data_IF_455856329733
#
_entry.id   IF_455856329733
#
_cell.length_a   1.000
_cell.length_b   1.000
_cell.length_c   1.000
_cell.angle_alpha   90.00
_cell.angle_beta   90.00
_cell.angle_gamma   90.00
#
_symmetry.space_group_name_H-M   'P 1'
#
loop_
_entity.id
_entity.type
_entity.pdbx_description
1 polymer ?
#
# COMPACT_ATOMS: atom_id res chain seq x y z
N UNK A 1 -2.96 18.15 -23.97
CA UNK A 1 -3.92 16.83 -23.56
C UNK A 1 -3.01 15.72 -22.99
N UNK A 2 -2.70 16.16 -21.77
CA UNK A 2 -2.56 14.43 -21.07
C UNK A 2 -2.94 13.75 -21.39
N UNK A 3 -2.83 12.42 -21.97
CA UNK A 3 -3.87 10.99 -22.10
C UNK A 3 -3.50 10.85 -20.46
N UNK A 4 -5.06 10.91 -19.77
CA UNK A 4 -5.12 10.33 -18.37
C UNK A 4 -4.84 8.66 -18.72
N UNK A 5 -3.80 8.17 -18.21
CA UNK A 5 -4.08 6.40 -18.25
C UNK A 5 -4.39 5.76 -17.51
N UNK A 6 -5.87 5.21 -18.28
CA UNK A 6 -6.95 4.76 -17.20
C UNK A 6 -6.46 3.45 -16.66
N UNK A 7 -6.13 3.47 -15.61
CA UNK A 7 -5.33 2.78 -14.62
C UNK A 7 -6.81 1.55 -14.93
N UNK A 8 -6.32 0.45 -15.60
CA UNK A 8 -7.02 -0.66 -15.97
C UNK A 8 -6.87 -1.14 -14.44
N UNK A 9 -7.85 -1.37 -13.65
CA UNK A 9 -7.68 -2.51 -12.67
C UNK A 9 -7.71 -3.57 -12.43
N UNK A 10 -6.27 -4.03 -11.87
CA UNK A 10 -5.62 -5.16 -11.88
C UNK A 10 -6.81 -6.41 -11.49
N UNK A 11 -6.39 -7.73 -12.15
CA UNK A 11 -6.79 -8.77 -11.98
C UNK A 11 -6.68 -9.92 -10.99
N UNK A 12 -8.09 -9.33 -9.98
CA UNK A 12 -7.46 -9.92 -8.64
C UNK A 12 -7.45 -11.21 -8.37
N UNK A 13 -6.47 -11.77 -7.85
CA UNK A 13 -6.42 -13.23 -8.03
C UNK A 13 -5.49 -13.72 -6.54
N UNK A 14 -5.83 -14.68 -5.67
CA UNK A 14 -5.02 -15.10 -4.46
C UNK A 14 -3.27 -14.86 -4.80
N UNK A 15 -2.92 -15.34 -6.04
CA UNK A 15 -1.51 -15.49 -6.40
C UNK A 15 -0.68 -14.10 -6.67
N UNK A 16 -2.02 -12.98 -6.62
CA UNK A 16 -1.19 -12.14 -7.29
C UNK A 16 -0.66 -11.26 -5.39
N UNK A 17 -1.34 -11.28 -4.48
CA UNK A 17 -0.77 -11.36 -3.30
C UNK A 17 0.32 -11.51 -2.66
N UNK A 18 0.72 -12.63 -3.37
CA UNK A 18 2.45 -13.07 -2.99
C UNK A 18 3.21 -12.70 -3.46
N UNK A 19 2.84 -11.88 -4.60
CA UNK A 19 4.09 -11.15 -5.94
C UNK A 19 4.60 -9.64 -5.42
N UNK A 20 5.63 -9.26 -4.28
CA UNK A 20 6.32 -8.53 -4.83
C UNK A 20 5.98 -7.14 -5.33
N UNK A 21 6.64 -7.66 -6.38
CA UNK A 21 6.38 -6.55 -7.38
C UNK A 21 5.51 -6.49 -8.34
N UNK A 22 4.39 -6.90 -7.98
CA UNK A 22 3.11 -6.30 -8.38
C UNK A 22 2.96 -5.54 -7.78
N UNK A 23 2.79 -5.17 -6.08
CA UNK A 23 2.35 -4.44 -4.88
C UNK A 23 2.46 -3.25 -4.69
N UNK A 24 3.70 -2.91 -5.83
CA UNK A 24 4.69 -1.54 -5.78
C UNK A 24 3.84 -0.85 -7.08
N UNK A 25 3.11 -0.11 -6.99
CA UNK A 25 1.88 0.54 -7.49
C UNK A 25 2.66 2.11 -8.11
N UNK A 26 3.41 2.45 -8.68
CA UNK A 26 3.85 3.57 -8.95
C UNK A 26 3.32 4.52 -8.77
N UNK A 27 2.13 4.49 -10.01
CA UNK A 27 1.06 5.19 -10.72
C UNK A 27 1.18 6.09 -10.07
N UNK A 28 0.80 6.32 -8.63
CA UNK A 28 0.80 7.92 -7.71
C UNK A 28 1.45 9.08 -8.10
N UNK A 29 2.97 8.15 -7.71
CA UNK A 29 4.25 8.90 -7.92
C UNK A 29 4.41 9.47 -9.20
N UNK A 30 4.26 9.39 -10.15
CA UNK A 30 4.12 9.27 -11.56
C UNK A 30 3.24 10.26 -11.95
N UNK A 31 1.59 10.18 -11.74
CA UNK A 31 0.74 11.36 -11.41
C UNK A 31 0.84 12.52 -11.06
N UNK A 32 1.82 12.50 -9.84
CA UNK A 32 2.05 14.22 -8.77
C UNK A 32 3.07 14.34 -9.63
N UNK A 33 3.95 13.57 -10.44
CA UNK A 33 5.20 14.77 -10.65
C UNK A 33 4.67 14.91 -12.45
N UNK A 34 3.63 14.40 -12.80
CA UNK A 34 3.08 14.95 -13.81
C UNK A 34 2.02 16.61 -13.58
N UNK A 35 1.20 16.17 -12.43
CA UNK A 35 0.57 17.43 -12.00
C UNK A 35 1.71 18.86 -11.71
N UNK A 36 2.80 18.42 -10.97
CA UNK A 36 3.92 19.51 -10.85
C UNK A 36 5.10 19.91 -12.16
N UNK A 37 5.35 19.03 -12.54
CA UNK A 37 5.96 19.34 -13.79
C UNK A 37 5.05 18.89 -15.26
N UNK A 38 4.51 19.70 -15.12
CA UNK A 38 3.34 19.10 -16.77
C UNK A 38 4.78 19.21 -17.88
N UNK A 39 4.60 18.05 -18.86
CA UNK A 39 5.59 18.05 -20.07
C UNK A 39 4.69 19.20 -20.95
N UNK A 40 4.77 20.69 -20.71
CA UNK A 40 3.75 21.13 -21.46
C UNK A 40 4.44 21.41 -23.06
N UNK A 41 5.93 21.30 -23.46
CA UNK A 41 6.16 21.57 -24.65
C UNK A 41 7.27 20.15 -24.97
N UNK A 42 7.33 19.95 -26.19
CA UNK A 42 7.95 18.99 -26.69
C UNK A 42 9.89 18.72 -26.55
N UNK A 43 10.38 17.91 -26.74
CA UNK A 43 11.45 17.76 -26.35
C UNK A 43 12.63 18.89 -27.29
N UNK A 44 13.08 19.57 -26.72
CA UNK A 44 13.67 20.68 -27.37
C UNK A 44 15.42 20.11 -27.01
N UNK A 45 16.10 19.75 -27.57
CA UNK A 45 17.74 19.17 -27.23
C UNK A 45 18.22 20.47 -26.29
N UNK A 46 17.99 22.00 -26.21
CA UNK A 46 18.49 23.14 -25.84
C UNK A 46 18.22 23.44 -24.66
N UNK A 47 16.98 22.38 -23.86
CA UNK A 47 16.47 22.71 -22.82
C UNK A 47 17.27 22.14 -21.63
N UNK A 48 18.20 20.97 -22.20
CA UNK A 48 19.21 20.55 -21.10
C UNK A 48 20.22 21.36 -21.22
N UNK A 49 20.68 22.12 -21.09
CA UNK A 49 21.61 23.29 -20.82
C UNK A 49 21.18 24.19 -19.77
N UNK A 50 19.86 24.08 -19.61
CA UNK A 50 19.29 24.97 -18.48
C UNK A 50 19.10 24.20 -17.22
N UNK A 51 19.96 24.02 -15.98
CA UNK A 51 20.13 23.63 -14.81
C UNK A 51 18.78 24.62 -14.23
N UNK A 52 17.78 24.08 -14.23
CA UNK A 52 16.60 24.48 -13.32
C UNK A 52 16.84 24.25 -12.27
N UNK A 53 18.03 25.19 -11.82
CA UNK A 53 18.80 25.17 -10.10
C UNK A 53 17.46 26.60 -9.47
N UNK A 54 17.06 27.19 -10.94
CA UNK A 54 15.33 28.55 -9.94
C UNK A 54 14.62 27.19 -10.17
N UNK A 55 14.55 26.20 -9.27
CA UNK A 55 13.00 25.64 -8.90
C UNK A 55 12.10 26.84 -8.52
N UNK A 56 11.05 27.47 -9.14
CA UNK A 56 10.35 28.05 -8.63
C UNK A 56 9.47 27.69 -7.58
N UNK A 57 10.02 27.57 -6.77
CA UNK A 57 9.31 27.39 -5.11
C UNK A 57 8.44 28.60 -5.11
N UNK A 58 7.15 28.46 -5.28
CA UNK A 58 5.88 29.32 -5.25
C UNK A 58 5.41 29.29 -6.72
N UNK A 59 5.39 28.54 -7.60
CA UNK A 59 4.08 28.54 -8.95
C UNK A 59 3.31 27.39 -7.70
N UNK A 60 1.81 28.01 -7.95
CA UNK A 60 1.15 27.25 -7.37
C UNK A 60 0.15 26.65 -8.51
N UNK A 61 0.23 25.64 -8.33
CA UNK A 61 -0.75 24.83 -9.39
C UNK A 61 -2.19 25.53 -9.01
N UNK A 62 -2.26 25.76 -10.71
CA UNK A 62 -4.04 26.06 -10.79
C UNK A 62 -4.58 25.05 -10.16
N UNK A 63 -5.84 25.40 -9.71
CA UNK A 63 -6.79 25.10 -8.71
C UNK A 63 -7.90 24.25 -9.50
N UNK A 64 -8.43 24.95 -10.84
CA UNK A 64 -8.74 24.07 -11.75
C UNK A 64 -8.68 22.51 -12.04
N UNK A 65 -6.87 22.23 -12.33
CA UNK A 65 -6.40 21.39 -12.56
C UNK A 65 -5.81 20.73 -11.73
N UNK A 66 -5.59 21.12 -9.91
CA UNK A 66 -5.88 20.35 -9.28
C UNK A 66 -7.02 19.52 -8.87
N UNK A 67 -8.13 20.35 -8.93
CA UNK A 67 -9.05 19.53 -8.64
C UNK A 67 -9.45 18.27 -9.47
N UNK A 68 -9.97 18.78 -10.93
CA UNK A 68 -9.53 17.94 -12.00
C UNK A 68 -8.67 16.83 -11.72
N UNK A 69 -7.35 16.75 -11.52
CA UNK A 69 -6.13 15.47 -11.12
C UNK A 69 -6.80 14.59 -10.14
N UNK A 70 -7.22 15.67 -8.68
CA UNK A 70 -7.67 14.96 -7.67
C UNK A 70 -8.85 13.52 -8.01
N UNK A 71 -9.48 14.38 -8.66
CA UNK A 71 -11.38 13.57 -9.13
C UNK A 71 -10.73 12.44 -9.74
N UNK A 72 -9.99 12.33 -11.15
CA UNK A 72 -9.81 11.95 -12.57
C UNK A 72 -8.53 10.81 -12.21
N UNK A 73 -7.57 11.06 -10.88
CA UNK A 73 -6.36 10.41 -11.02
C UNK A 73 -6.04 9.71 -9.67
N UNK A 74 -6.06 10.84 -8.68
CA UNK A 74 -5.49 10.51 -7.28
C UNK A 74 -6.56 9.97 -6.51
N UNK A 75 -7.33 10.27 -6.82
CA UNK A 75 -8.88 9.32 -5.78
C UNK A 75 -8.84 8.02 -6.31
N UNK A 76 -9.43 7.61 -7.89
CA UNK A 76 -9.37 6.35 -8.42
C UNK A 76 -8.09 5.41 -8.17
N UNK A 77 -7.29 5.88 -8.11
CA UNK A 77 -5.66 5.57 -7.94
C UNK A 77 -5.60 5.31 -6.59
N UNK A 78 -5.61 5.69 -5.55
CA UNK A 78 -6.12 5.65 -3.91
C UNK A 78 -6.79 4.72 -3.48
N UNK A 79 -8.09 4.51 -4.56
CA UNK A 79 -9.52 3.53 -4.35
C UNK A 79 -8.39 2.29 -5.10
N UNK A 80 -8.30 2.10 -5.46
CA UNK A 80 -7.91 0.91 -6.12
C UNK A 80 -7.13 0.05 -5.54
N UNK A 81 -6.05 1.23 -4.48
CA UNK A 81 -4.68 1.14 -3.71
C UNK A 81 -5.48 -0.03 -2.91
N UNK A 82 -6.93 0.73 -2.43
CA UNK A 82 -6.92 0.29 -1.34
C UNK A 82 -7.80 -1.04 -1.19
N UNK A 83 -8.45 -0.87 -1.93
CA UNK A 83 -9.25 -2.52 -2.57
C UNK A 83 -8.49 -3.56 -2.41
N UNK A 84 -7.03 -3.46 -3.61
CA UNK A 84 -6.20 -4.20 -3.45
C UNK A 84 -5.98 -4.95 -1.85
N UNK A 85 -5.38 -4.15 -1.12
CA UNK A 85 -5.06 -4.18 -0.04
C UNK A 85 -6.15 -4.98 0.72
N UNK A 86 -7.53 -4.52 0.94
CA UNK A 86 -8.41 -5.54 1.50
C UNK A 86 -8.75 -6.73 0.98
N UNK A 87 -8.64 -6.81 -0.64
CA UNK A 87 -8.53 -8.09 -1.06
C UNK A 87 -7.41 -8.90 -0.64
N UNK A 88 -6.35 -8.61 -0.73
CA UNK A 88 -5.23 -9.60 0.03
C UNK A 88 -4.92 -9.19 1.58
N UNK A 89 -5.69 -8.70 1.99
CA UNK A 89 -5.95 -8.76 3.73
C UNK A 89 -6.70 -10.24 3.63
N UNK A 90 -7.98 -10.24 2.97
CA UNK A 90 -8.80 -11.16 2.68
C UNK A 90 -8.31 -12.36 2.48
N UNK A 91 -7.63 -12.67 1.77
CA UNK A 91 -6.61 -13.50 1.22
C UNK A 91 -5.84 -14.65 2.38
N UNK A 92 -5.41 -13.41 2.71
CA UNK A 92 -4.26 -13.78 3.94
C UNK A 92 -4.68 -14.43 5.42
N UNK A 93 -5.97 -14.13 5.49
CA UNK A 93 -6.66 -14.50 6.38
C UNK A 93 -7.84 -15.75 6.08
N UNK A 94 -7.78 -16.36 5.14
CA UNK A 94 -8.81 -17.48 4.36
C UNK A 94 -8.11 -18.77 4.90
N UNK A 95 -8.76 -19.01 5.60
CA UNK A 95 -8.35 -20.68 5.97
C UNK A 95 -8.15 -21.59 4.47
N UNK A 96 -6.72 -22.37 4.35
CA UNK A 96 -7.05 -23.04 3.30
C UNK A 96 -7.80 -23.99 3.23
N UNK A 97 -8.65 -24.36 2.28
CA UNK A 97 -9.82 -25.67 2.36
C UNK A 97 -9.71 -27.15 2.30
N UNK A 98 -8.25 -27.12 1.26
CA UNK A 98 -7.71 -28.24 1.41
C UNK A 98 -6.68 -28.67 2.68
N UNK A 99 -6.67 -27.66 3.84
CA UNK A 99 -5.77 -28.32 4.71
C UNK A 99 -6.44 -29.36 5.49
N UNK A 100 -5.97 -30.58 5.40
CA UNK A 100 -6.32 -31.91 6.17
C UNK A 100 -6.63 -30.98 8.07
N UNK A 101 -5.66 -30.61 8.58
CA UNK A 101 -5.47 -30.42 9.57
C UNK A 101 -6.31 -28.92 10.32
N UNK A 102 -6.92 -28.33 9.32
CA UNK A 102 -7.61 -26.94 9.59
C UNK A 102 -8.43 -27.21 11.00
N UNK A 103 -9.25 -28.29 10.86
CA UNK A 103 -10.01 -28.35 12.34
C UNK A 103 -9.08 -28.92 13.40
N UNK A 104 -8.15 -30.12 12.87
CA UNK A 104 -7.01 -29.83 14.62
C UNK A 104 -6.55 -28.55 14.90
N UNK A 105 -6.26 -27.59 14.22
CA UNK A 105 -5.37 -26.27 14.70
C UNK A 105 -6.62 -24.96 15.17
N UNK A 106 -7.54 -25.72 14.81
CA UNK A 106 -9.02 -24.62 14.79
C UNK A 106 -9.26 -24.62 16.42
N UNK A 107 -9.53 -26.23 16.94
CA UNK A 107 -9.64 -27.16 18.01
C UNK A 107 -8.61 -26.87 18.69
N UNK A 108 -7.38 -27.19 18.67
CA UNK A 108 -6.06 -26.51 19.34
C UNK A 108 -5.92 -25.02 19.56
N UNK A 109 -6.66 -23.92 18.85
CA UNK A 109 -6.57 -23.05 18.79
C UNK A 109 -7.78 -22.34 19.86
N UNK A 110 -8.85 -22.74 19.93
CA UNK A 110 -10.06 -22.80 21.01
C UNK A 110 -9.90 -22.81 21.84
N UNK A 111 -9.06 -24.16 22.42
CA UNK A 111 -8.08 -24.86 23.50
C UNK A 111 -7.66 -24.07 24.12
N UNK A 112 -6.64 -23.47 23.13
CA UNK A 112 -5.92 -22.54 24.14
C UNK A 112 -6.12 -21.29 24.49
N UNK A 113 -7.11 -20.27 23.78
CA UNK A 113 -7.90 -19.52 24.58
C UNK A 113 -8.41 -19.51 25.68
N UNK A 114 -9.39 -20.63 25.82
CA UNK A 114 -9.90 -21.01 27.02
C UNK A 114 -8.77 -21.39 27.96
N UNK A 115 -7.81 -21.35 28.14
CA UNK A 115 -6.81 -22.21 28.88
C UNK A 115 -6.26 -20.85 29.17
N UNK A 116 -6.87 -20.27 31.01
CA UNK A 116 -6.53 -19.68 31.64
C UNK A 116 -5.08 -19.81 32.51
N UNK A 117 -4.14 -18.95 31.80
CA UNK A 117 -2.68 -19.12 32.28
C UNK A 117 -2.47 -18.18 33.53
N UNK A 118 -1.96 -18.95 34.65
CA UNK A 118 -1.68 -17.96 35.81
C UNK A 118 -0.40 -17.88 35.74
N UNK A 119 -0.15 -15.71 35.36
CA UNK A 119 0.82 -15.51 35.20
C UNK A 119 1.89 -15.64 36.09
N UNK A 120 1.48 -15.58 37.37
CA UNK A 120 2.04 -15.37 38.46
C UNK A 120 3.33 -16.78 38.67
N UNK A 121 2.75 -17.97 38.26
CA UNK A 121 3.81 -19.11 37.86
C UNK A 121 4.15 -19.52 36.83
N UNK A 122 4.05 -19.04 36.25
CA UNK A 122 4.81 -19.27 34.50
C UNK A 122 6.21 -18.76 34.84
N UNK A 123 7.27 -19.90 34.51
CA UNK A 123 8.96 -19.74 34.57
C UNK A 123 9.00 -18.36 33.34
N UNK A 124 7.94 -18.73 32.08
CA UNK A 124 8.42 -17.97 30.90
C UNK A 124 8.07 -16.06 31.27
N UNK A 125 6.78 -16.46 31.57
CA UNK A 125 5.85 -14.96 31.59
C UNK A 125 6.87 -13.68 32.09
N UNK A 126 7.90 -13.97 32.79
CA UNK A 126 8.84 -12.99 33.07
C UNK A 126 10.16 -12.21 32.02
N UNK A 127 10.41 -13.15 31.34
CA UNK A 127 10.84 -12.72 30.28
C UNK A 127 10.41 -12.19 29.26
N UNK A 128 8.87 -12.17 29.23
CA UNK A 128 8.13 -11.87 28.00
C UNK A 128 7.77 -10.31 28.79
N UNK A 129 7.97 -9.65 30.41
CA UNK A 129 7.53 -8.51 30.61
C UNK A 129 8.45 -7.76 30.29
N UNK A 130 9.94 -8.03 30.82
CA UNK A 130 11.39 -7.34 30.20
C UNK A 130 11.74 -6.87 28.62
N UNK A 131 10.71 -7.63 27.85
CA UNK A 131 11.00 -7.28 25.84
C UNK A 131 10.33 -5.40 26.02
N UNK A 132 8.78 -5.96 26.75
CA UNK A 132 8.13 -4.57 26.80
C UNK A 132 8.51 -3.21 27.70
N UNK A 133 9.53 -3.51 28.69
CA UNK A 133 9.75 -2.60 29.50
C UNK A 133 11.18 -1.98 29.12
N UNK A 134 11.84 -2.51 28.49
CA UNK A 134 13.57 -1.75 27.62
C UNK A 134 13.24 -1.72 26.37
N UNK A 135 11.85 -1.48 25.65
CA UNK A 135 11.94 -0.73 24.13
C UNK A 135 11.02 0.81 24.40
N UNK A 136 12.00 1.84 25.27
CA UNK A 136 12.31 3.03 24.87
C UNK A 136 13.63 3.22 24.76
#
# INVERSE_FOLDING_TARGET
MSRASSTTAPELSPRFCFNEKLLTDDSITQNLNALFTPSQEGFDPSSTAIRQTDSKAGKSIDSAACQTFKENALFPAWQTRSDVINYCAGVATSPDPDDPDLILRETESARDRERVVDERLDPVASKRSYVLVLGV
#
